data_IF_822531173742
#
_entry.id   IF_822531173742
#
_cell.length_a   1.000
_cell.length_b   1.000
_cell.length_c   1.000
_cell.angle_alpha   90.00
_cell.angle_beta   90.00
_cell.angle_gamma   90.00
#
_symmetry.space_group_name_H-M   'P 1'
#
loop_
_entity.id
_entity.type
_entity.pdbx_description
1 polymer ?
#
# COMPACT_ATOMS: atom_id res chain seq x y z
N UNK A 1 4.21 -14.91 3.89
CA UNK A 1 3.12 -14.82 2.86
C UNK A 1 3.12 -13.75 1.90
N UNK A 2 1.69 -12.98 1.56
CA UNK A 2 2.23 -11.76 0.83
C UNK A 2 2.03 -10.44 1.76
N UNK A 3 3.13 -9.42 0.97
CA UNK A 3 3.17 -8.15 1.77
C UNK A 3 2.64 -7.48 0.92
N UNK A 4 1.56 -6.44 1.90
CA UNK A 4 0.78 -5.92 1.50
C UNK A 4 0.69 -4.60 1.07
N UNK A 5 0.32 -3.67 -0.10
CA UNK A 5 0.54 -2.53 -0.02
C UNK A 5 -0.69 -1.53 0.43
N UNK A 6 -0.80 -0.47 0.69
CA UNK A 6 -1.95 0.67 1.40
C UNK A 6 -2.85 0.88 0.14
N UNK A 7 -4.08 0.18 0.27
CA UNK A 7 -4.99 0.57 -1.15
C UNK A 7 -6.37 1.52 -0.49
N UNK A 8 -7.06 1.38 -1.31
CA UNK A 8 -8.50 1.90 -1.07
C UNK A 8 -9.30 1.45 -1.53
N UNK A 9 -10.77 1.12 -0.94
CA UNK A 9 -11.66 0.51 -1.55
C UNK A 9 -12.94 1.17 -1.48
N UNK A 10 -14.26 1.41 -2.20
CA UNK A 10 -15.29 1.75 -2.07
C UNK A 10 -16.04 1.23 -0.94
N UNK A 11 -17.58 2.06 -1.03
CA UNK A 11 -18.65 1.17 0.01
C UNK A 11 -19.09 -0.17 -0.42
N UNK A 12 -18.34 -0.71 -1.60
CA UNK A 12 -19.12 -2.19 -2.26
C UNK A 12 -17.80 -2.93 -2.03
N UNK A 13 -16.57 -2.48 -1.30
CA UNK A 13 -15.50 -3.14 -0.90
C UNK A 13 -14.66 -3.27 -2.56
N UNK A 14 -14.85 -2.48 -3.69
CA UNK A 14 -14.55 -2.76 -4.80
C UNK A 14 -12.92 -1.72 -4.50
N UNK A 15 -12.15 -2.36 -4.85
CA UNK A 15 -10.54 -1.69 -4.65
C UNK A 15 -10.26 -0.44 -6.04
N UNK A 16 -9.93 0.97 -5.40
CA UNK A 16 -9.48 1.99 -6.29
C UNK A 16 -7.96 2.26 -6.16
N UNK A 17 -7.92 2.64 -7.37
CA UNK A 17 -6.30 2.77 -7.62
C UNK A 17 -5.87 3.92 -7.07
N UNK A 18 -4.35 3.72 -6.14
CA UNK A 18 -4.24 5.05 -5.71
C UNK A 18 -4.07 6.59 -6.20
N UNK A 19 -4.12 6.27 -7.57
CA UNK A 19 -3.82 7.75 -8.01
C UNK A 19 -4.92 8.42 -8.60
N UNK A 20 -5.83 7.87 -8.44
CA UNK A 20 -7.69 8.12 -8.57
C UNK A 20 -8.20 8.13 -6.88
N UNK A 21 -7.11 8.82 -5.79
CA UNK A 21 -7.96 9.19 -4.51
C UNK A 21 -6.99 10.72 -4.00
N UNK A 22 -7.66 10.98 -3.73
CA UNK A 22 -7.59 11.92 -2.75
C UNK A 22 -7.72 12.44 -1.31
N UNK A 23 -6.59 12.72 -0.79
CA UNK A 23 -6.64 12.95 0.83
C UNK A 23 -7.03 14.13 1.18
N UNK A 24 -8.51 14.30 2.29
CA UNK A 24 -9.07 15.63 2.28
C UNK A 24 -9.19 15.89 3.80
N UNK A 25 -8.84 16.33 4.54
CA UNK A 25 -9.01 16.49 6.38
C UNK A 25 -9.14 15.17 6.89
N UNK A 26 -7.70 14.38 6.49
CA UNK A 26 -7.63 12.95 7.02
C UNK A 26 -8.49 11.79 6.50
N UNK A 27 -9.05 11.91 5.08
CA UNK A 27 -10.17 10.95 5.20
C UNK A 27 -9.67 10.93 3.32
N UNK A 28 -10.08 9.88 2.72
CA UNK A 28 -9.98 9.68 1.63
C UNK A 28 -11.11 9.72 0.36
N UNK A 29 -11.01 10.25 -0.25
CA UNK A 29 -12.10 10.62 -1.29
C UNK A 29 -11.59 9.45 -3.19
N UNK A 30 -12.59 9.21 -3.96
CA UNK A 30 -12.28 8.78 -4.81
C UNK A 30 -12.26 10.41 -5.63
N UNK A 31 -11.66 10.97 -6.51
CA UNK A 31 -11.26 11.81 -7.63
C UNK A 31 -12.37 11.99 -8.30
N UNK A 32 -12.87 10.88 -8.67
CA UNK A 32 -14.33 11.59 -10.19
C UNK A 32 -15.58 11.02 -9.54
N UNK A 33 -15.91 10.49 -8.61
CA UNK A 33 -17.60 9.84 -7.76
C UNK A 33 -17.73 11.32 -6.88
N UNK A 34 -16.37 11.49 -6.01
CA UNK A 34 -16.50 12.24 -4.38
C UNK A 34 -17.07 11.10 -3.63
N UNK A 35 -16.80 10.04 -4.34
CA UNK A 35 -17.38 8.99 -2.74
C UNK A 35 -16.02 8.93 -1.39
N UNK A 36 -16.74 8.90 -0.51
CA UNK A 36 -15.41 8.56 0.65
C UNK A 36 -14.67 6.69 0.53
N UNK A 37 -13.95 6.55 0.62
CA UNK A 37 -12.96 5.97 0.24
C UNK A 37 -11.86 5.21 1.46
N UNK A 38 -12.32 3.91 2.61
CA UNK A 38 -11.50 3.20 3.37
C UNK A 38 -10.23 2.75 2.72
N UNK A 39 -9.29 3.29 3.62
CA UNK A 39 -7.82 2.64 3.54
C UNK A 39 -7.57 1.18 4.10
N UNK A 40 -7.22 0.23 3.37
CA UNK A 40 -7.07 -0.91 3.44
C UNK A 40 -5.74 -1.66 3.06
N UNK A 41 -5.07 -2.75 3.47
CA UNK A 41 -4.14 -3.31 2.90
C UNK A 41 -4.49 -4.46 2.06
N UNK A 42 -4.14 -4.19 0.57
CA UNK A 42 -4.28 -4.98 -0.04
C UNK A 42 -3.11 -6.10 -1.47
N UNK A 43 -3.24 -6.85 -1.95
CA UNK A 43 -1.54 -7.29 -2.43
C UNK A 43 -1.47 -6.52 -3.74
N UNK A 44 -0.35 -5.88 -3.46
CA UNK A 44 0.52 -5.01 -4.43
C UNK A 44 0.23 -5.47 -6.09
N UNK A 45 -0.45 -4.55 -6.81
CA UNK A 45 -0.45 -4.98 -8.06
C UNK A 45 -0.61 -3.45 -8.66
N UNK A 46 0.13 -3.63 -10.12
CA UNK A 46 0.35 -2.23 -11.25
C UNK A 46 -0.94 -2.03 -11.36
N UNK A 47 -1.96 -2.57 -11.53
CA UNK A 47 -3.14 -1.93 -11.62
C UNK A 47 -4.02 -0.89 -10.51
N UNK A 48 -3.43 -1.13 -9.01
CA UNK A 48 -3.88 -0.78 -8.09
C UNK A 48 -3.27 0.39 -7.81
N UNK A 49 -1.72 0.75 -8.45
CA UNK A 49 -0.76 1.25 -8.33
C UNK A 49 -0.55 1.53 -6.98
N UNK A 50 -0.68 0.87 -5.90
CA UNK A 50 -0.18 0.61 -4.81
C UNK A 50 1.06 -0.56 -4.52
N UNK A 51 2.30 -0.32 -5.29
CA UNK A 51 3.60 -1.18 -5.05
C UNK A 51 4.48 -0.71 -5.00
N UNK A 52 5.28 -0.97 -4.24
CA UNK A 52 6.65 -0.14 -3.37
C UNK A 52 7.29 -0.54 -4.12
N UNK A 53 8.33 0.21 -4.33
CA UNK A 53 9.34 0.01 -5.37
C UNK A 53 10.66 -0.46 -5.07
N UNK A 54 11.14 -1.34 -5.07
CA UNK A 54 12.02 -1.43 -3.80
C UNK A 54 14.13 -0.80 -4.53
N UNK A 55 13.82 -0.62 -5.46
CA UNK A 55 15.15 0.56 -6.32
C UNK A 55 14.58 1.89 -5.15
N UNK A 56 13.56 2.47 -4.93
CA UNK A 56 13.40 3.44 -4.36
C UNK A 56 13.81 3.80 -2.84
N UNK A 57 13.53 2.19 -2.36
CA UNK A 57 13.81 1.94 -0.70
C UNK A 57 15.64 1.58 -0.87
N UNK A 58 15.92 1.45 -1.61
CA UNK A 58 17.27 0.07 -1.76
C UNK A 58 17.81 1.96 -1.87
N UNK A 59 17.37 2.87 -2.86
CA UNK A 59 18.38 3.95 -3.32
C UNK A 59 18.13 4.97 -1.54
N UNK A 60 16.84 5.01 -1.03
CA UNK A 60 16.61 5.68 0.37
C UNK A 60 17.64 5.17 1.77
N UNK A 61 17.79 3.91 1.69
CA UNK A 61 18.10 3.44 3.29
C UNK A 61 19.28 2.03 2.83
N UNK A 62 19.27 1.77 1.74
CA UNK A 62 20.52 0.48 1.08
C UNK A 62 19.69 -0.76 1.15
N UNK A 63 20.18 -1.82 0.16
CA UNK A 63 19.92 -2.70 0.09
C UNK A 63 19.72 -3.78 1.12
N UNK A 64 20.69 -3.82 2.30
CA UNK A 64 20.88 -4.54 3.67
C UNK A 64 19.69 -3.93 4.67
N UNK A 65 19.89 -2.83 5.06
CA UNK A 65 18.41 -2.50 5.38
C UNK A 65 16.97 -2.97 5.03
N UNK A 66 17.18 -3.07 3.93
CA UNK A 66 15.36 -3.63 3.20
C UNK A 66 15.38 -4.84 3.26
N UNK A 67 16.52 -5.68 3.21
CA UNK A 67 16.50 -6.92 3.32
C UNK A 67 16.18 -7.55 4.86
N UNK A 68 16.83 -6.59 6.02
CA UNK A 68 17.08 -7.26 6.99
C UNK A 68 15.45 -6.92 7.70
N UNK A 69 15.02 -5.16 6.88
CA UNK A 69 13.41 -5.32 7.56
C UNK A 69 12.64 -6.30 7.03
N UNK A 70 12.59 -6.68 5.50
CA UNK A 70 11.23 -8.36 5.13
C UNK A 70 11.95 -9.12 6.28
N UNK A 71 13.18 -9.35 6.64
CA UNK A 71 13.14 -10.92 7.21
C UNK A 71 12.66 -10.52 8.66
N UNK A 72 12.56 -9.65 9.48
CA UNK A 72 11.87 -8.69 10.77
C UNK A 72 10.51 -8.73 10.66
N UNK A 73 10.01 -8.33 9.32
CA UNK A 73 8.55 -8.25 9.13
C UNK A 73 8.19 -9.22 10.06
N UNK A 74 7.67 -10.22 9.94
CA UNK A 74 7.59 -11.48 10.71
C UNK A 74 7.42 -12.53 10.09
N UNK A 75 6.78 -14.09 10.75
CA UNK A 75 6.83 -15.12 10.04
C UNK A 75 6.61 -15.12 8.52
N UNK A 76 7.53 -16.39 7.18
CA UNK A 76 7.61 -16.00 6.22
C UNK A 76 6.02 -16.43 5.35
N UNK A 77 5.33 -16.66 6.46
CA UNK A 77 3.80 -17.58 5.88
C UNK A 77 2.28 -17.14 6.28
N UNK A 78 3.16 -15.91 6.96
CA UNK A 78 1.87 -14.47 7.42
C UNK A 78 1.85 -13.81 6.17
N UNK A 79 0.86 -12.81 5.81
CA UNK A 79 0.56 -11.46 4.88
C UNK A 79 0.72 -10.33 5.66
N UNK A 80 1.53 -9.78 5.65
CA UNK A 80 2.04 -8.60 6.28
C UNK A 80 1.72 -7.34 5.55
N UNK A 81 1.10 -6.11 6.16
CA UNK A 81 0.99 -5.24 5.49
C UNK A 81 2.58 -3.76 5.30
N UNK A 82 3.24 -3.49 4.41
CA UNK A 82 4.13 -2.56 4.16
C UNK A 82 3.64 -1.67 5.34
N UNK A 83 5.11 -0.98 5.70
CA UNK A 83 4.95 0.20 6.45
C UNK A 83 5.98 1.06 6.36
N UNK A 84 5.68 2.65 5.68
CA UNK A 84 6.52 3.41 5.28
C UNK A 84 6.85 4.68 6.14
N UNK A 85 5.95 4.19 7.31
CA UNK A 85 6.30 5.41 8.53
C UNK A 85 7.77 5.31 9.59
#
# INVERSE_FOLDING_TARGET
GMILGTSYRDHRGALVATDKVEKRDGSFFHVETGEELEQAPAKMSKSLKNVVNPDDVVEQYGADTLRVYEMFMGPLDASIAWSEE
#
